data_IF_483730074617
#
_entry.id   IF_483730074617
#
_cell.length_a   1.000
_cell.length_b   1.000
_cell.length_c   1.000
_cell.angle_alpha   90.00
_cell.angle_beta   90.00
_cell.angle_gamma   90.00
#
_symmetry.space_group_name_H-M   'P 1'
#
loop_
_entity.id
_entity.type
_entity.pdbx_description
1 polymer ?
#
# COMPACT_ATOMS: atom_id res chain seq x y z
N UNK A 1 -66.21 -16.25 38.81
CA UNK A 1 -66.87 -16.83 37.57
C UNK A 1 -66.80 -15.47 36.84
N UNK A 2 -66.16 -15.90 35.51
CA UNK A 2 -66.99 -15.90 33.85
C UNK A 2 -67.68 -14.60 34.37
N UNK A 3 -67.75 -13.54 33.41
CA UNK A 3 -67.47 -13.27 31.93
C UNK A 3 -67.04 -11.70 31.43
N UNK A 4 -66.70 -10.89 30.13
CA UNK A 4 -67.09 -11.55 29.38
C UNK A 4 -65.60 -11.47 28.43
N UNK A 5 -66.23 -10.38 27.42
CA UNK A 5 -65.08 -10.22 26.22
C UNK A 5 -64.94 -8.30 25.71
N UNK A 6 -64.58 -7.93 24.50
CA UNK A 6 -64.40 -7.28 23.36
C UNK A 6 -64.36 -5.75 23.11
N UNK A 7 -63.37 -5.51 22.78
CA UNK A 7 -63.05 -4.49 21.85
C UNK A 7 -61.37 -3.99 21.52
N UNK A 8 -60.94 -4.65 19.97
CA UNK A 8 -61.14 -4.89 18.89
C UNK A 8 -60.25 -3.40 18.35
N UNK A 9 -58.77 -4.03 17.28
CA UNK A 9 -58.15 -3.52 16.49
C UNK A 9 -57.69 -2.07 16.63
N UNK A 10 -56.14 -2.38 16.84
CA UNK A 10 -55.55 -1.52 15.85
C UNK A 10 -53.96 -2.54 15.35
N UNK A 11 -53.67 -2.52 14.17
CA UNK A 11 -52.82 -3.03 13.81
C UNK A 11 -51.33 -1.81 13.65
N UNK A 12 -49.88 -2.31 14.42
CA UNK A 12 -48.72 -1.50 13.73
C UNK A 12 -47.94 -2.73 13.41
N UNK A 13 -47.43 -2.60 12.05
CA UNK A 13 -46.40 -2.76 11.01
C UNK A 13 -45.67 -3.63 11.71
N UNK A 14 -45.55 -4.74 10.60
CA UNK A 14 -44.06 -6.05 11.16
C UNK A 14 -43.05 -5.13 10.70
N UNK A 15 -41.87 -4.89 11.55
CA UNK A 15 -40.66 -4.44 11.00
C UNK A 15 -40.24 -5.09 10.43
N UNK A 16 -39.72 -5.07 9.08
CA UNK A 16 -38.80 -6.00 8.35
C UNK A 16 -37.46 -5.35 8.65
N UNK A 17 -36.69 -6.42 8.92
CA UNK A 17 -35.17 -6.45 9.67
C UNK A 17 -34.50 -6.68 8.35
N UNK A 18 -33.86 -5.52 7.83
CA UNK A 18 -33.18 -5.23 6.97
C UNK A 18 -31.46 -5.45 7.72
N UNK A 19 -31.29 -6.77 6.86
CA UNK A 19 -30.14 -7.06 7.54
C UNK A 19 -28.76 -6.09 6.63
N UNK A 20 -28.18 -5.41 7.74
CA UNK A 20 -27.23 -4.86 7.44
C UNK A 20 -26.23 -5.61 7.15
N UNK A 21 -25.39 -5.45 5.87
CA UNK A 21 -24.31 -6.38 6.03
C UNK A 21 -23.05 -5.65 6.74
N UNK A 22 -22.41 -6.74 6.97
CA UNK A 22 -21.31 -6.51 8.14
C UNK A 22 -20.14 -5.30 7.35
N UNK A 23 -20.24 -4.49 7.45
CA UNK A 23 -19.16 -3.45 7.23
C UNK A 23 -18.14 -4.09 7.78
N UNK A 24 -16.78 -4.56 7.33
CA UNK A 24 -15.65 -4.98 8.29
C UNK A 24 -14.47 -3.65 8.17
N UNK A 25 -14.72 -3.51 9.45
CA UNK A 25 -14.39 -2.24 9.67
C UNK A 25 -12.66 -2.49 9.86
N UNK A 26 -12.29 -2.28 8.55
CA UNK A 26 -10.82 -1.91 8.04
C UNK A 26 -10.43 -0.77 9.19
N UNK A 27 -9.78 -0.57 9.98
CA UNK A 27 -8.76 0.29 11.22
C UNK A 27 -8.17 0.49 10.22
N UNK A 28 -8.27 1.83 9.69
CA UNK A 28 -7.65 2.40 9.01
C UNK A 28 -6.86 3.10 10.33
N UNK A 29 -5.60 2.98 10.52
CA UNK A 29 -4.74 3.29 11.32
C UNK A 29 -4.35 5.02 11.00
N UNK A 30 -4.20 5.27 11.95
CA UNK A 30 -4.28 6.61 11.79
C UNK A 30 -2.89 7.09 11.27
N UNK A 31 -1.98 6.89 10.23
CA UNK A 31 -1.23 7.05 10.06
C UNK A 31 -0.60 8.87 9.79
N UNK A 32 -0.56 8.91 11.06
CA UNK A 32 -0.12 10.26 12.10
C UNK A 32 0.68 10.78 11.50
N UNK A 33 0.99 11.59 10.42
CA UNK A 33 1.71 12.82 9.76
C UNK A 33 3.66 12.32 10.12
N UNK A 34 3.83 10.81 9.57
CA UNK A 34 5.61 10.78 8.97
C UNK A 34 5.87 11.05 7.97
N UNK A 35 5.19 12.34 7.58
CA UNK A 35 5.51 13.05 6.52
C UNK A 35 7.32 13.98 6.78
N UNK A 36 7.94 13.40 7.70
CA UNK A 36 9.14 13.94 8.61
C UNK A 36 10.49 12.88 8.76
N UNK A 37 10.99 13.23 7.15
CA UNK A 37 12.38 12.90 7.11
C UNK A 37 11.84 11.14 6.54
N UNK A 38 12.80 11.44 5.53
CA UNK A 38 13.01 10.67 4.38
C UNK A 38 13.76 9.41 5.06
N UNK A 39 13.07 8.08 5.50
CA UNK A 39 13.73 6.79 6.06
C UNK A 39 15.10 6.48 5.49
N UNK A 40 15.83 5.21 5.99
CA UNK A 40 16.68 4.94 5.70
C UNK A 40 17.10 4.89 4.32
N UNK A 41 15.90 3.35 3.60
CA UNK A 41 15.43 3.28 2.38
C UNK A 41 15.04 4.19 1.86
N UNK A 42 14.64 5.05 1.50
CA UNK A 42 14.30 6.15 0.62
C UNK A 42 15.31 7.21 0.51
N UNK A 43 16.46 7.27 1.39
CA UNK A 43 17.49 8.37 1.32
C UNK A 43 18.85 7.46 0.48
N UNK A 44 18.52 6.27 0.63
CA UNK A 44 19.79 4.86 0.03
C UNK A 44 18.84 4.92 -1.58
N UNK A 45 17.91 4.82 -2.04
CA UNK A 45 16.94 4.59 -3.17
C UNK A 45 16.90 6.45 -3.64
N UNK A 46 17.08 7.36 -3.23
CA UNK A 46 17.79 8.83 -3.78
C UNK A 46 19.14 8.67 -4.02
N UNK A 47 19.90 8.40 -3.05
CA UNK A 47 20.93 8.19 -3.55
C UNK A 47 21.73 7.22 -4.50
N UNK A 48 20.78 6.46 -4.84
CA UNK A 48 20.84 5.49 -5.92
C UNK A 48 20.45 6.19 -7.22
N UNK A 49 19.50 6.88 -6.97
CA UNK A 49 19.03 7.15 -8.46
C UNK A 49 19.41 8.81 -8.84
N UNK A 50 20.57 9.00 -7.33
CA UNK A 50 20.94 10.42 -7.92
C UNK A 50 22.60 9.81 -8.81
N UNK A 51 22.89 9.24 -8.53
CA UNK A 51 24.56 8.17 -8.53
C UNK A 51 24.92 9.07 -10.28
N UNK A 52 25.65 9.52 -10.28
CA UNK A 52 26.60 9.93 -11.52
C UNK A 52 26.98 8.69 -12.75
N UNK A 53 27.25 7.56 -12.38
CA UNK A 53 27.19 6.22 -13.18
C UNK A 53 25.57 6.03 -13.90
N UNK A 54 24.90 7.04 -13.68
CA UNK A 54 23.17 6.50 -13.82
C UNK A 54 23.17 7.77 -15.04
N UNK A 55 23.79 8.36 -15.43
CA UNK A 55 23.78 9.70 -16.27
C UNK A 55 22.81 9.40 -17.45
N UNK A 56 23.28 8.33 -18.24
CA UNK A 56 22.44 7.84 -19.59
C UNK A 56 21.48 7.03 -19.26
N UNK A 57 21.31 6.49 -17.99
CA UNK A 57 20.15 6.01 -17.61
C UNK A 57 18.79 6.63 -17.27
N UNK A 58 18.83 8.00 -16.16
CA UNK A 58 18.06 8.97 -15.93
C UNK A 58 16.99 9.26 -16.93
N UNK A 59 16.98 9.44 -18.16
CA UNK A 59 15.84 9.65 -19.55
C UNK A 59 14.87 8.13 -19.34
N UNK A 60 14.93 7.21 -18.59
CA UNK A 60 14.71 6.22 -18.67
C UNK A 60 13.68 5.94 -17.67
N UNK A 61 13.84 6.81 -16.36
CA UNK A 61 13.77 6.32 -14.94
C UNK A 61 12.05 6.64 -15.45
N UNK A 62 11.29 7.83 -16.18
CA UNK A 62 10.13 8.18 -16.26
C UNK A 62 9.12 7.09 -16.99
N UNK A 63 9.46 6.34 -17.60
CA UNK A 63 9.19 5.14 -18.05
C UNK A 63 9.39 3.69 -16.80
N UNK A 64 10.51 3.84 -16.10
CA UNK A 64 10.50 2.93 -15.25
C UNK A 64 10.10 2.73 -14.18
N UNK A 65 10.25 3.87 -14.01
CA UNK A 65 9.74 4.05 -12.31
C UNK A 65 10.41 3.49 -11.24
N UNK A 66 11.52 3.56 -11.41
CA UNK A 66 12.76 2.22 -10.48
C UNK A 66 11.91 2.79 -9.42
N UNK A 67 11.91 3.66 -7.94
CA UNK A 67 11.88 4.05 -6.77
C UNK A 67 10.58 2.88 -6.67
N UNK A 68 9.38 3.24 -7.39
CA UNK A 68 7.82 2.98 -7.20
C UNK A 68 7.84 1.63 -7.62
N UNK A 69 9.05 1.00 -8.42
CA UNK A 69 8.78 -0.65 -8.75
C UNK A 69 9.31 -1.26 -7.72
N UNK A 70 10.51 -1.07 -7.24
CA UNK A 70 11.27 -1.63 -6.11
C UNK A 70 10.42 -1.53 -4.94
N UNK A 71 9.55 -0.64 -4.69
CA UNK A 71 8.88 -0.16 -3.48
C UNK A 71 7.50 -1.22 -3.61
N UNK A 72 7.43 -1.38 -4.77
CA UNK A 72 5.89 -2.43 -4.76
C UNK A 72 6.09 -3.68 -4.74
N UNK A 73 7.18 -4.33 -5.11
CA UNK A 73 7.82 -5.59 -4.58
C UNK A 73 8.63 -5.87 -3.09
N UNK A 74 8.11 -4.52 -2.68
CA UNK A 74 8.88 -4.99 -1.10
C UNK A 74 10.29 -4.09 -0.94
N UNK A 75 11.17 -3.98 -2.24
CA UNK A 75 12.77 -4.78 -1.80
C UNK A 75 13.39 -3.40 -0.69
N UNK A 76 13.97 -3.75 0.31
CA UNK A 76 14.29 -3.75 0.68
C UNK A 76 16.23 -3.30 0.89
N UNK A 77 16.88 -2.28 1.61
CA UNK A 77 18.40 -2.59 1.49
C UNK A 77 18.99 -3.52 2.67
N UNK A 78 19.83 -4.28 2.51
CA UNK A 78 20.54 -5.58 2.53
C UNK A 78 19.85 -6.74 2.57
N UNK A 79 18.67 -6.73 1.38
CA UNK A 79 18.08 -7.69 0.68
C UNK A 79 18.76 -8.51 -0.66
N UNK A 80 19.02 -9.66 -1.05
CA UNK A 80 19.74 -10.37 -1.78
C UNK A 80 18.87 -10.20 -2.96
N UNK A 81 19.58 -10.19 -4.12
CA UNK A 81 18.41 -9.37 -5.45
C UNK A 81 19.32 -9.86 -6.62
N UNK A 82 18.25 -11.00 -7.33
CA UNK A 82 19.23 -11.49 -8.70
C UNK A 82 18.93 -10.16 -9.65
N UNK A 83 19.52 -9.80 -10.45
CA UNK A 83 19.06 -9.03 -11.73
C UNK A 83 19.11 -10.13 -12.51
N UNK A 84 18.27 -10.66 -13.55
CA UNK A 84 18.02 -12.48 -13.87
C UNK A 84 18.96 -11.63 -15.14
N UNK A 85 18.41 -10.63 -15.98
CA UNK A 85 18.83 -10.58 -17.46
C UNK A 85 18.84 -8.98 -17.31
N UNK A 86 20.05 -8.75 -17.23
CA UNK A 86 20.71 -6.92 -16.77
C UNK A 86 20.87 -6.11 -18.06
N UNK A 87 21.24 -7.24 -19.25
CA UNK A 87 21.21 -6.43 -20.58
C UNK A 87 22.26 -5.36 -20.65
N UNK A 88 21.65 -4.43 -20.50
CA UNK A 88 22.68 -2.69 -20.61
C UNK A 88 23.11 -2.70 -18.97
N UNK A 89 22.70 -3.59 -17.84
CA UNK A 89 22.61 -2.92 -16.95
C UNK A 89 22.29 -1.56 -15.80
N UNK A 90 21.05 -1.39 -16.39
CA UNK A 90 20.31 -0.41 -15.93
C UNK A 90 19.32 -0.56 -14.66
N UNK A 91 19.04 -2.08 -14.37
CA UNK A 91 18.60 -2.42 -12.58
C UNK A 91 19.69 -2.52 -11.85
N UNK A 92 20.65 -3.18 -12.48
CA UNK A 92 22.30 -3.80 -12.00
C UNK A 92 22.77 -2.01 -11.09
N UNK A 93 22.37 -1.07 -12.07
CA UNK A 93 22.91 0.76 -11.37
C UNK A 93 22.13 1.06 -10.93
N UNK A 94 20.98 0.61 -10.21
CA UNK A 94 19.80 1.25 -8.80
C UNK A 94 20.34 0.02 -7.99
N UNK A 95 20.22 -1.24 -8.10
CA UNK A 95 20.26 -2.09 -7.10
C UNK A 95 21.17 -2.53 -6.14
N UNK A 96 22.67 -1.83 -6.95
CA UNK A 96 23.56 -2.26 -6.06
C UNK A 96 24.19 -0.90 -4.90
N UNK A 97 24.01 -0.02 -5.54
CA UNK A 97 23.89 1.40 -4.45
C UNK A 97 22.95 1.25 -3.33
N UNK A 98 21.37 1.07 -3.99
CA UNK A 98 20.28 0.87 -2.49
C UNK A 98 20.46 -0.19 -1.91
N UNK A 99 20.93 -1.60 -2.34
CA UNK A 99 20.89 -2.59 -1.49
C UNK A 99 22.31 -2.98 -0.40
N UNK A 100 23.33 -1.96 -0.49
CA UNK A 100 24.29 -1.88 0.24
C UNK A 100 25.35 -3.01 -0.25
N UNK A 101 26.32 -3.35 0.86
CA UNK A 101 27.68 -3.75 0.81
C UNK A 101 26.93 -5.31 1.19
#
# INVERSE_FOLDING_TARGET
MRTLLAACATAALASTALATPAMAQHQHGSGDAEHAAHGPAQHAMMTALASPNRAEDKARDTWRNPAETLAFFQVEPGMTVVDYMPAGGWYTRVLVPYLGP
#
